data_IF_692446273631
#
_entry.id   IF_692446273631
#
_cell.length_a   1.000
_cell.length_b   1.000
_cell.length_c   1.000
_cell.angle_alpha   90.00
_cell.angle_beta   90.00
_cell.angle_gamma   90.00
#
_symmetry.space_group_name_H-M   'P 1'
#
loop_
_entity.id
_entity.type
_entity.pdbx_description
1 polymer ?
#
# COMPACT_ATOMS: atom_id res chain seq x y z
N UNK A 1 -1.66 29.39 22.61
CA UNK A 1 -2.07 29.34 21.42
C UNK A 1 -0.32 28.27 21.17
N UNK A 2 0.12 27.34 21.45
CA UNK A 2 1.23 26.52 21.06
C UNK A 2 1.16 25.48 20.04
N UNK A 3 0.67 26.44 18.97
CA UNK A 3 1.15 25.48 17.78
C UNK A 3 1.75 25.80 16.39
N UNK A 4 2.95 25.50 16.65
CA UNK A 4 4.01 26.04 15.35
C UNK A 4 5.28 25.75 15.52
N UNK A 5 5.81 24.52 15.88
CA UNK A 5 6.97 23.68 16.25
C UNK A 5 7.54 22.43 15.42
N UNK A 6 6.35 21.46 15.74
CA UNK A 6 6.28 19.80 14.93
C UNK A 6 6.28 20.15 13.57
N UNK A 7 5.23 20.63 12.68
CA UNK A 7 5.07 20.75 11.47
C UNK A 7 6.18 21.59 10.90
N UNK A 8 7.09 22.32 11.08
CA UNK A 8 8.15 22.94 10.83
C UNK A 8 9.52 21.87 10.47
N UNK A 9 9.70 21.03 11.88
CA UNK A 9 10.75 19.79 11.46
C UNK A 9 10.46 19.28 10.23
N UNK A 10 9.31 19.14 9.79
CA UNK A 10 9.05 17.60 8.84
C UNK A 10 8.87 18.15 7.31
N UNK A 11 8.51 19.40 7.56
CA UNK A 11 9.31 20.30 6.17
C UNK A 11 10.39 20.36 6.17
N UNK A 12 11.68 20.13 6.82
CA UNK A 12 12.87 19.92 6.27
C UNK A 12 13.58 18.66 6.75
N UNK A 13 12.09 17.53 6.94
CA UNK A 13 13.34 16.06 7.09
C UNK A 13 12.34 15.48 5.91
N UNK A 14 11.37 15.80 5.22
CA UNK A 14 11.21 15.38 3.85
C UNK A 14 11.73 14.54 3.00
N UNK A 15 12.78 14.94 2.94
CA UNK A 15 13.68 14.53 1.43
C UNK A 15 14.52 13.59 2.27
N UNK A 16 14.58 12.99 3.23
CA UNK A 16 15.19 11.93 3.96
C UNK A 16 14.28 10.88 4.86
N UNK A 17 12.78 11.00 4.85
CA UNK A 17 11.88 10.44 5.40
C UNK A 17 11.27 9.19 4.48
N UNK A 18 12.18 8.20 4.43
CA UNK A 18 12.11 6.44 3.66
C UNK A 18 11.15 5.94 4.40
N UNK A 19 9.87 5.00 3.77
CA UNK A 19 9.42 3.89 4.15
C UNK A 19 9.81 3.01 4.78
N UNK A 20 9.07 2.58 6.24
CA UNK A 20 10.03 1.36 6.78
C UNK A 20 10.52 0.31 5.74
N UNK A 21 9.13 -0.08 5.05
CA UNK A 21 9.77 -1.55 4.67
C UNK A 21 10.01 -1.17 2.49
N UNK A 22 9.76 -0.41 2.06
CA UNK A 22 10.51 -0.30 0.73
C UNK A 22 11.76 0.42 0.60
N UNK A 23 12.07 1.18 1.43
CA UNK A 23 13.07 2.24 1.92
C UNK A 23 13.12 3.43 0.84
N UNK A 24 12.03 3.33 -0.25
CA UNK A 24 11.96 4.69 -0.85
C UNK A 24 11.17 5.95 -0.16
N UNK A 25 11.46 6.91 -0.46
CA UNK A 25 10.95 8.08 0.22
C UNK A 25 9.87 8.77 0.11
N UNK A 26 8.98 9.30 0.97
CA UNK A 26 7.62 9.11 1.39
C UNK A 26 6.88 10.54 1.18
N UNK A 27 6.41 10.54 0.62
CA UNK A 27 5.18 11.74 -0.02
C UNK A 27 4.25 12.44 1.17
N UNK A 28 4.59 13.92 1.35
CA UNK A 28 3.58 14.39 2.59
C UNK A 28 2.10 14.28 1.51
N UNK A 29 1.09 14.05 2.16
CA UNK A 29 -0.18 14.77 1.80
C UNK A 29 -0.85 15.61 2.79
N UNK A 30 -0.85 17.10 2.11
CA UNK A 30 -0.84 18.44 3.18
C UNK A 30 -2.89 18.24 3.38
N UNK A 31 -3.70 17.15 2.47
CA UNK A 31 -4.54 16.98 2.17
C UNK A 31 -5.57 16.10 3.51
N UNK A 32 -4.64 15.29 4.05
CA UNK A 32 -5.04 14.19 4.90
C UNK A 32 -3.96 14.34 6.30
N UNK A 33 -2.95 15.49 5.99
CA UNK A 33 -1.69 15.19 6.92
C UNK A 33 -1.11 13.83 7.17
N UNK A 34 -0.93 13.31 6.33
CA UNK A 34 -0.34 11.76 6.05
C UNK A 34 0.98 11.70 5.34
N UNK A 35 1.51 10.53 5.77
CA UNK A 35 3.00 10.58 4.31
C UNK A 35 2.53 9.20 3.69
N UNK A 36 2.66 9.28 2.49
CA UNK A 36 2.42 8.31 1.74
C UNK A 36 3.49 7.88 0.50
N UNK A 37 3.47 6.25 0.44
CA UNK A 37 4.22 5.64 -0.12
C UNK A 37 3.98 5.03 -1.34
N UNK A 38 4.19 5.87 -2.56
CA UNK A 38 3.58 5.55 -3.53
C UNK A 38 4.02 3.91 -4.48
N UNK A 39 5.26 3.89 -4.02
CA UNK A 39 6.12 2.23 -4.18
C UNK A 39 5.23 0.87 -3.75
N UNK A 40 4.58 0.97 -2.73
CA UNK A 40 3.14 0.34 -1.97
C UNK A 40 1.77 0.53 -1.77
N UNK A 41 1.80 1.75 -2.09
CA UNK A 41 0.30 2.57 -2.27
C UNK A 41 0.11 2.43 -0.68
N UNK A 42 0.83 2.87 0.44
CA UNK A 42 0.47 3.07 1.60
C UNK A 42 0.37 3.81 2.17
N UNK A 43 -0.23 4.67 3.34
CA UNK A 43 -0.29 6.08 4.10
C UNK A 43 -0.10 5.63 5.34
N UNK A 44 0.92 6.21 5.94
CA UNK A 44 1.26 6.55 7.39
C UNK A 44 0.50 8.03 8.03
N UNK A 45 -0.03 7.46 9.48
CA UNK A 45 -0.27 8.85 10.00
C UNK A 45 0.16 9.87 10.70
N UNK A 46 -0.09 10.91 10.65
CA UNK A 46 1.39 11.75 11.48
C UNK A 46 0.06 12.34 12.77
N UNK A 47 0.58 11.71 13.73
CA UNK A 47 -0.04 12.07 14.85
C UNK A 47 0.66 12.96 16.06
N UNK A 48 0.23 14.30 16.58
CA UNK A 48 1.03 15.17 17.23
C UNK A 48 2.20 15.87 16.41
N UNK A 49 1.82 15.89 15.54
CA UNK A 49 3.31 16.12 14.54
C UNK A 49 4.14 15.12 14.20
N UNK A 50 4.12 13.76 14.71
CA UNK A 50 4.70 13.18 14.47
C UNK A 50 4.60 11.89 13.73
N UNK A 51 5.70 11.73 12.88
CA UNK A 51 5.06 10.93 11.74
C UNK A 51 5.00 9.30 12.27
N UNK A 52 4.05 8.68 12.34
CA UNK A 52 4.14 7.08 12.66
C UNK A 52 4.36 6.41 11.28
N UNK A 53 5.71 5.67 11.30
CA UNK A 53 6.58 4.88 10.61
C UNK A 53 6.54 3.70 11.00
N UNK A 54 5.20 2.93 11.47
CA UNK A 54 5.21 1.36 12.00
C UNK A 54 4.34 0.48 11.02
N UNK A 55 5.16 -0.44 10.44
CA UNK A 55 4.55 -1.24 9.75
C UNK A 55 2.98 -1.87 9.78
N UNK A 56 3.24 -1.69 10.88
CA UNK A 56 1.34 -2.44 11.21
C UNK A 56 0.38 -0.97 11.25
N UNK A 57 0.86 -0.21 11.28
CA UNK A 57 0.12 1.26 11.46
C UNK A 57 -0.58 1.89 9.57
N UNK A 58 0.41 1.02 8.80
CA UNK A 58 0.32 1.42 7.10
C UNK A 58 -1.13 1.17 6.70
N UNK A 59 -2.02 1.87 6.18
CA UNK A 59 -3.04 1.91 5.45
C UNK A 59 -2.91 2.03 4.01
N UNK A 60 -3.58 0.71 3.19
CA UNK A 60 -3.69 0.81 1.76
C UNK A 60 -4.07 1.87 1.66
N UNK A 61 -3.90 2.92 0.64
CA UNK A 61 -4.67 3.57 -0.51
C UNK A 61 -4.60 3.54 -1.30
N UNK A 62 -6.12 3.15 -1.86
CA UNK A 62 -6.49 3.14 -3.47
C UNK A 62 -5.41 4.29 -4.40
N UNK A 63 -4.18 4.33 -4.44
CA UNK A 63 -3.70 4.42 -5.79
C UNK A 63 -4.09 3.92 -7.18
N UNK A 64 -4.54 4.78 -7.90
CA UNK A 64 -5.18 4.17 -9.29
C UNK A 64 -3.94 3.87 -10.12
N UNK A 65 -3.63 2.48 -10.28
CA UNK A 65 -2.66 1.95 -11.06
C UNK A 65 -1.06 2.56 -10.62
N UNK A 66 -0.34 1.41 -10.62
CA UNK A 66 0.07 0.45 -11.33
C UNK A 66 -0.14 -1.16 -10.71
N UNK A 67 -0.41 -2.24 -11.39
CA UNK A 67 -0.54 -2.99 -11.60
C UNK A 67 0.66 -3.90 -12.45
N UNK A 68 2.06 -4.12 -11.80
CA UNK A 68 2.94 -4.74 -11.98
C UNK A 68 2.14 -6.13 -11.38
N UNK A 69 2.26 -7.13 -12.89
CA UNK A 69 1.83 -8.27 -12.32
C UNK A 69 2.52 -9.23 -11.54
N UNK A 70 1.48 -9.88 -9.96
CA UNK A 70 1.81 -11.12 -9.76
C UNK A 70 0.57 -12.10 -9.94
N UNK A 71 1.44 -12.80 -11.02
CA UNK A 71 1.29 -14.62 -11.18
C UNK A 71 0.56 -14.92 -9.88
N UNK A 72 -0.66 -15.51 -9.96
CA UNK A 72 -1.24 -16.75 -9.50
C UNK A 72 -1.68 -17.49 -10.09
N UNK A 73 -0.50 -18.27 -10.34
CA UNK A 73 -0.79 -19.71 -11.12
C UNK A 73 -1.63 -19.91 -9.96
N UNK A 74 -2.37 -20.39 -9.86
CA UNK A 74 -3.34 -21.68 -9.23
C UNK A 74 -3.88 -22.66 -9.83
N UNK A 75 -3.04 -23.51 -10.49
CA UNK A 75 -2.78 -24.62 -10.83
C UNK A 75 -3.16 -25.55 -9.95
N UNK A 76 -4.37 -26.79 -10.91
CA UNK A 76 -5.41 -27.98 -10.08
C UNK A 76 -6.53 -27.92 -9.44
N UNK A 77 -7.72 -28.30 -10.39
CA UNK A 77 -8.23 -29.74 -10.21
C UNK A 77 -8.83 -30.27 -11.43
N UNK A 78 -7.86 -31.35 -10.88
CA UNK A 78 -8.61 -32.52 -12.59
C UNK A 78 -10.00 -32.72 -11.87
N UNK A 79 -10.48 -33.79 -12.84
CA UNK A 79 -11.72 -34.82 -13.23
C UNK A 79 -13.01 -33.93 -13.16
N UNK A 80 -14.00 -33.90 -14.01
CA UNK A 80 -15.20 -34.42 -13.93
C UNK A 80 -15.69 -35.19 -15.35
N UNK A 81 -16.21 -36.01 -15.49
CA UNK A 81 -16.41 -36.84 -16.74
C UNK A 81 -17.81 -36.66 -16.97
N UNK A 82 -18.15 -36.00 -18.52
CA UNK A 82 -19.42 -36.05 -18.69
C UNK A 82 -19.75 -37.12 -19.75
N UNK A 83 -20.40 -38.43 -19.16
CA UNK A 83 -21.00 -39.37 -20.36
C UNK A 83 -21.57 -38.96 -21.15
N UNK A 84 -21.08 -39.48 -22.24
CA UNK A 84 -21.47 -39.76 -23.39
C UNK A 84 -22.68 -40.65 -23.30
N UNK A 85 -23.91 -40.15 -23.82
CA UNK A 85 -25.20 -41.41 -23.65
C UNK A 85 -24.58 -42.48 -24.67
N UNK A 86 -25.56 -43.50 -24.90
CA UNK A 86 -25.45 -44.57 -25.34
C UNK A 86 -25.51 -44.44 -26.77
N UNK A 87 -25.06 -44.18 -27.66
CA UNK A 87 -25.68 -44.43 -28.89
C UNK A 87 -26.26 -45.91 -29.50
N UNK A 88 -27.03 -46.50 -29.34
CA UNK A 88 -28.12 -47.29 -29.56
C UNK A 88 -28.02 -47.26 -31.15
N UNK A 89 -27.98 -48.66 -31.46
CA UNK A 89 -27.30 -49.22 -33.03
C UNK A 89 -28.54 -49.07 -34.12
#
# INVERSE_FOLDING_TARGET
MARGRAALLLKQFNEILVCPLSKQPLRLCEESNTLISDALGVSYPIVDGIPCLVPTDGKLIETPNEDDGVDATSDSKNSDGHERAPVNP
#
